data_IF_932097963100
#
_entry.id   IF_932097963100
#
_cell.length_a   1.000
_cell.length_b   1.000
_cell.length_c   1.000
_cell.angle_alpha   90.00
_cell.angle_beta   90.00
_cell.angle_gamma   90.00
#
_symmetry.space_group_name_H-M   'P 1'
#
loop_
_entity.id
_entity.type
_entity.pdbx_description
1 polymer ?
#
# COMPACT_ATOMS: atom_id res chain seq x y z
N UNK A 1 -8.56 -3.02 -13.34
CA UNK A 1 -6.86 -2.58 -13.25
C UNK A 1 -6.19 -3.21 -12.66
N UNK A 2 -5.45 -4.02 -12.92
CA UNK A 2 -4.02 -4.72 -12.64
C UNK A 2 -3.42 -4.09 -11.26
N UNK A 3 -3.13 -4.74 -10.24
CA UNK A 3 -2.35 -4.75 -9.04
C UNK A 3 -1.01 -5.22 -9.28
N UNK A 4 -0.01 -5.28 -8.99
CA UNK A 4 0.96 -6.48 -8.77
C UNK A 4 2.14 -5.35 -7.67
N UNK A 5 2.79 -6.81 -7.03
CA UNK A 5 3.68 -6.35 -5.92
C UNK A 5 5.21 -6.14 -6.42
N UNK A 6 5.63 -4.96 -6.35
CA UNK A 6 7.17 -4.81 -6.63
C UNK A 6 7.97 -5.75 -6.41
N UNK A 7 8.32 -6.14 -5.32
CA UNK A 7 9.03 -7.06 -4.99
C UNK A 7 8.97 -8.47 -3.77
N UNK A 8 9.71 -8.85 -4.03
CA UNK A 8 9.62 -10.21 -2.76
C UNK A 8 9.33 -9.83 -1.14
N UNK A 9 10.25 -8.35 -0.86
CA UNK A 9 9.76 -8.33 0.47
C UNK A 9 8.60 -7.66 0.64
N UNK A 10 7.80 -6.88 -0.46
CA UNK A 10 6.47 -6.51 -0.01
C UNK A 10 5.80 -8.00 0.22
N UNK A 11 6.17 -8.88 -0.65
CA UNK A 11 5.34 -10.47 -0.41
C UNK A 11 5.60 -10.64 0.79
N UNK A 12 6.64 -10.80 1.26
CA UNK A 12 6.81 -11.54 2.67
C UNK A 12 6.26 -10.96 3.45
N UNK A 13 6.22 -9.60 3.72
CA UNK A 13 5.52 -8.31 4.43
C UNK A 13 4.37 -8.77 5.19
N UNK A 14 3.54 -9.03 3.58
CA UNK A 14 2.52 -9.34 3.57
C UNK A 14 1.82 -10.76 4.38
N UNK A 15 2.64 -11.62 4.06
CA UNK A 15 2.88 -12.75 4.51
C UNK A 15 3.07 -13.37 6.27
N UNK A 16 3.91 -12.26 6.55
CA UNK A 16 3.75 -12.20 8.04
C UNK A 16 2.75 -11.37 8.94
N UNK A 17 1.71 -11.13 8.45
CA UNK A 17 0.26 -10.38 8.65
C UNK A 17 -0.48 -11.62 9.19
N UNK A 18 -1.27 -11.06 10.58
CA UNK A 18 -2.19 -12.25 11.29
C UNK A 18 -3.43 -12.40 9.84
N UNK A 19 -3.91 -13.48 9.78
CA UNK A 19 -4.55 -13.99 9.04
C UNK A 19 -5.59 -13.14 8.76
N UNK A 20 -6.42 -12.95 9.53
CA UNK A 20 -7.67 -11.92 9.35
C UNK A 20 -6.96 -10.11 8.78
N UNK A 21 -5.69 -9.99 8.85
CA UNK A 21 -5.13 -8.60 8.35
C UNK A 21 -5.43 -9.19 6.73
N UNK A 22 -4.66 -10.18 6.79
CA UNK A 22 -4.41 -10.61 5.24
C UNK A 22 -5.12 -10.59 4.18
N UNK A 23 -6.76 -10.78 5.24
CA UNK A 23 -8.00 -11.12 3.98
C UNK A 23 -8.32 -9.93 4.10
N UNK A 24 -7.89 -8.63 5.00
CA UNK A 24 -8.45 -7.22 4.36
C UNK A 24 -7.25 -6.42 4.08
N UNK A 25 -6.28 -6.97 3.38
CA UNK A 25 -5.33 -6.03 2.31
C UNK A 25 -5.84 -6.78 1.21
N UNK A 26 -6.10 -7.92 0.84
CA UNK A 26 -6.51 -8.42 0.03
C UNK A 26 -8.06 -8.23 -0.63
N UNK A 27 -9.21 -7.66 0.18
CA UNK A 27 -10.07 -6.92 0.21
C UNK A 27 -9.90 -5.66 -0.14
N UNK A 28 -8.60 -4.97 0.25
CA UNK A 28 -8.90 -3.72 -0.22
C UNK A 28 -7.85 -3.45 -1.29
N UNK A 29 -6.98 -3.99 -1.73
CA UNK A 29 -6.52 -4.67 -2.84
C UNK A 29 -7.50 -4.93 -4.27
N UNK A 30 -8.57 -5.79 -3.86
CA UNK A 30 -10.08 -5.84 -4.62
C UNK A 30 -10.09 -4.69 -5.38
N UNK A 31 -10.37 -3.85 -4.05
CA UNK A 31 -11.48 -2.07 -4.17
C UNK A 31 -10.33 -1.60 -4.99
N UNK A 32 -9.09 -1.50 -5.17
CA UNK A 32 -7.85 -0.95 -5.79
C UNK A 32 -8.04 -1.23 -7.29
N UNK A 33 -8.22 -2.38 -7.66
CA UNK A 33 -8.57 -2.86 -8.65
C UNK A 33 -9.30 -2.29 -9.17
N UNK A 34 -10.77 -2.10 -8.48
CA UNK A 34 -12.19 -1.98 -9.12
C UNK A 34 -11.85 -0.59 -9.12
N UNK A 35 -12.17 0.41 -8.38
CA UNK A 35 -11.79 1.82 -8.49
C UNK A 35 -10.96 2.43 -8.96
N UNK A 36 -9.47 1.79 -9.26
CA UNK A 36 -7.96 2.26 -9.88
C UNK A 36 -7.78 3.57 -9.07
N UNK A 37 -7.54 4.89 -10.08
CA UNK A 37 -6.90 6.25 -9.39
C UNK A 37 -8.91 6.88 -9.19
N UNK A 38 -9.49 6.39 -8.63
CA UNK A 38 -10.99 6.62 -8.46
C UNK A 38 -11.26 6.24 -6.40
N UNK A 39 -10.28 5.54 -6.16
CA UNK A 39 -10.41 4.83 -4.94
C UNK A 39 -9.64 5.74 -3.93
N UNK A 40 -10.54 6.39 -2.93
CA UNK A 40 -10.45 7.53 -2.42
C UNK A 40 -10.45 6.99 -0.42
N UNK A 41 -10.91 8.44 0.53
CA UNK A 41 -10.55 8.02 1.58
C UNK A 41 -12.03 6.70 1.64
N UNK A 42 -11.60 5.99 2.83
CA UNK A 42 -11.13 5.77 3.87
C UNK A 42 -10.38 4.89 3.53
N UNK A 43 -9.75 4.58 2.04
CA UNK A 43 -9.36 3.30 1.70
C UNK A 43 -7.78 3.80 0.72
N UNK A 44 -7.31 4.96 0.73
CA UNK A 44 -6.75 5.43 -0.06
C UNK A 44 -6.11 6.93 0.42
N UNK A 45 -5.07 7.48 0.18
CA UNK A 45 -4.76 8.95 0.23
C UNK A 45 -3.48 9.07 -0.67
N UNK A 46 -3.32 9.95 -1.45
CA UNK A 46 -2.54 10.94 -1.65
C UNK A 46 -1.41 11.26 -1.15
N UNK A 47 -0.07 11.18 -1.43
CA UNK A 47 0.80 11.26 -0.26
C UNK A 47 1.88 12.31 -1.24
N UNK A 48 1.29 12.87 -2.07
CA UNK A 48 2.10 13.86 -3.21
C UNK A 48 2.95 12.80 -3.92
N UNK A 49 3.50 13.75 -4.88
CA UNK A 49 4.79 12.87 -6.18
C UNK A 49 4.04 11.96 -6.71
N UNK A 50 3.01 11.35 -6.75
CA UNK A 50 2.34 10.58 -7.75
C UNK A 50 2.15 9.47 -6.58
N UNK A 51 2.76 9.21 -5.04
CA UNK A 51 2.61 8.30 -4.66
C UNK A 51 1.34 8.56 -4.05
N UNK A 52 1.01 7.09 -3.34
CA UNK A 52 -0.37 7.04 -2.56
C UNK A 52 -0.43 5.81 -1.19
N UNK A 53 -0.86 6.13 -0.74
CA UNK A 53 -0.90 4.89 0.77
C UNK A 53 -2.64 4.57 0.63
N UNK A 54 -2.60 3.15 0.64
CA UNK A 54 -3.58 2.25 1.31
C UNK A 54 -3.80 2.41 2.33
N UNK A 55 -4.71 2.21 2.87
CA UNK A 55 -4.67 2.00 4.37
C UNK A 55 -5.80 0.78 4.95
N UNK A 56 -5.34 -0.23 5.74
CA UNK A 56 -6.15 -1.63 6.05
C UNK A 56 -6.33 -1.21 7.74
N UNK A 57 -7.58 -1.24 7.71
CA UNK A 57 -7.43 -0.81 9.32
C UNK A 57 -7.89 -1.97 10.19
N UNK A 58 -7.80 -2.57 11.55
CA UNK A 58 -8.26 -3.66 11.91
C UNK A 58 -7.74 -4.11 13.38
N UNK A 59 -7.06 -4.91 13.64
CA UNK A 59 -6.09 -5.10 14.79
C UNK A 59 -4.36 -5.20 14.87
N UNK A 60 -4.50 -5.07 13.26
CA UNK A 60 -3.25 -4.58 12.72
C UNK A 60 -3.41 -3.51 11.96
N UNK A 61 -2.95 -1.73 11.99
CA UNK A 61 -3.36 -1.14 11.21
C UNK A 61 -2.10 -0.72 10.12
N UNK A 62 -2.53 -1.59 8.82
CA UNK A 62 -1.49 -1.61 8.29
C UNK A 62 -1.80 -0.79 6.85
N UNK A 63 -0.26 -0.70 6.28
CA UNK A 63 -0.38 0.83 5.05
C UNK A 63 0.83 0.41 4.11
N UNK A 64 -0.16 0.63 3.09
CA UNK A 64 0.46 -0.04 2.03
C UNK A 64 1.12 1.24 0.71
N UNK A 65 2.52 2.02 0.34
CA UNK A 65 2.77 2.57 -0.57
C UNK A 65 2.11 2.13 -1.87
N UNK A 66 1.68 3.06 -2.73
CA UNK A 66 1.59 2.67 -3.89
C UNK A 66 1.70 3.51 -5.23
N UNK A 67 1.94 3.22 -6.25
CA UNK A 67 2.04 4.19 -7.77
C UNK A 67 1.17 3.90 -8.85
N UNK A 68 0.47 4.23 -9.73
CA UNK A 68 0.10 3.87 -11.28
C UNK A 68 1.78 3.74 -11.32
N UNK A 69 1.27 2.48 -12.86
CA UNK A 69 2.71 2.79 -13.58
C UNK A 69 1.95 2.43 -14.96
N UNK A 70 2.54 2.21 -16.12
CA UNK A 70 1.40 1.45 -17.47
C UNK A 70 0.35 0.77 -17.26
N UNK A 71 -0.89 1.69 -16.73
CA UNK A 71 -1.96 0.95 -16.54
C UNK A 71 -1.97 -0.19 -15.53
N UNK A 72 -1.33 0.29 -14.53
CA UNK A 72 -1.12 -0.65 -13.00
C UNK A 72 -0.99 -0.19 -11.87
N UNK A 73 -1.59 -0.43 -11.22
CA UNK A 73 -1.23 0.05 -9.62
C UNK A 73 0.08 -0.84 -9.22
N UNK A 74 1.01 -0.13 -9.04
CA UNK A 74 1.85 -1.19 -8.10
C UNK A 74 2.78 -0.74 -6.85
N UNK A 75 2.48 -1.42 -6.26
CA UNK A 75 2.34 -1.38 -4.48
C UNK A 75 3.88 -2.04 -4.15
N UNK A 76 4.03 -0.98 -3.76
CA UNK A 76 5.82 -0.46 -3.52
C UNK A 76 6.55 -1.14 -2.12
N UNK A 77 5.66 -0.84 -1.01
CA UNK A 77 6.67 -1.08 0.34
C UNK A 77 5.12 -0.69 1.42
N UNK A 78 5.20 -1.55 2.79
CA UNK A 78 4.34 -1.89 3.15
C UNK A 78 4.72 -1.82 4.90
N UNK A 79 3.95 -1.32 5.72
CA UNK A 79 4.35 -1.50 6.87
C UNK A 79 3.06 -1.33 8.54
N UNK A 80 3.31 -1.60 9.55
CA UNK A 80 2.47 -1.59 10.55
C UNK A 80 2.64 -0.18 10.66
N UNK A 81 1.60 0.43 10.98
CA UNK A 81 1.38 1.69 12.10
C UNK A 81 1.31 1.46 13.43
N UNK A 82 2.10 1.52 13.81
CA UNK A 82 2.30 1.68 15.43
C UNK A 82 1.78 3.26 16.31
N UNK A 83 2.26 4.31 15.93
CA UNK A 83 2.42 5.40 16.39
C UNK A 83 1.57 6.56 15.56
N UNK A 84 0.91 7.85 16.07
CA UNK A 84 0.26 8.44 15.69
C UNK A 84 1.06 9.11 14.41
N UNK A 85 2.09 9.66 14.74
CA UNK A 85 3.02 10.01 13.86
C UNK A 85 3.23 9.32 12.39
N UNK A 86 3.34 9.99 11.37
CA UNK A 86 3.66 9.22 9.71
C UNK A 86 5.08 9.18 10.02
N UNK A 87 5.13 7.84 10.19
CA UNK A 87 7.38 7.27 10.24
C UNK A 87 7.78 7.37 8.75
N UNK A 88 8.46 8.77 8.95
CA UNK A 88 9.11 9.46 7.94
C UNK A 88 9.88 8.58 7.13
N UNK A 89 10.83 7.07 7.80
CA UNK A 89 11.16 6.29 7.41
C UNK A 89 10.68 5.47 6.34
N UNK A 90 9.47 4.97 6.58
CA UNK A 90 8.67 4.50 5.90
C UNK A 90 8.60 4.77 4.53
N UNK A 91 7.85 6.18 4.35
CA UNK A 91 7.80 7.23 3.50
C UNK A 91 9.00 7.45 2.65
N UNK A 92 10.17 7.42 3.05
CA UNK A 92 11.38 7.53 2.40
C UNK A 92 12.33 6.79 1.94
N UNK A 93 11.82 5.25 2.42
CA UNK A 93 11.34 3.84 1.50
C UNK A 93 11.04 3.94 0.26
N UNK A 94 9.24 4.33 0.57
CA UNK A 94 8.62 4.53 -0.49
C UNK A 94 8.59 4.93 -1.47
N UNK A 95 9.00 6.62 -0.68
CA UNK A 95 9.71 7.16 -2.50
C UNK A 95 10.97 6.96 -3.05
N UNK A 96 11.99 6.03 -2.42
CA UNK A 96 13.12 5.78 -3.46
C UNK A 96 13.05 4.84 -3.99
N UNK A 97 11.61 3.31 -3.96
CA UNK A 97 11.51 2.75 -4.78
C UNK A 97 10.56 3.12 -5.72
N UNK A 98 9.87 4.01 -5.39
CA UNK A 98 8.76 4.88 -6.53
C UNK A 98 9.88 5.52 -7.51
N UNK A 99 10.96 5.99 -7.09
CA UNK A 99 12.16 7.08 -7.70
C UNK A 99 12.46 5.83 -8.92
N UNK A 100 13.03 4.48 -8.35
CA UNK A 100 13.56 3.26 -9.43
C UNK A 100 12.77 2.42 -9.80
N UNK A 101 11.52 3.18 -10.10
CA UNK A 101 10.75 2.07 -11.15
C UNK A 101 10.44 3.39 -12.53
#
# INVERSE_FOLDING_TARGET
>A
MNTRLLDTELEQFIHSLESGTIAKVLRVIELLEMFGNRLGMPHSKSVGGGLFELRIRGVQDVRIFYAFKSGEALLLHGYIKKSRRAPLKELQTARRKHDSI
#
